data_IF_529932922276
#
_entry.id   IF_529932922276
#
_cell.length_a   1.000
_cell.length_b   1.000
_cell.length_c   1.000
_cell.angle_alpha   90.00
_cell.angle_beta   90.00
_cell.angle_gamma   90.00
#
_symmetry.space_group_name_H-M   'P 1'
#
loop_
_entity.id
_entity.type
_entity.pdbx_description
1 polymer ?
#
# COMPACT_ATOMS: atom_id res chain seq x y z
N UNK A 1 -0.48 3.03 -1.62
CA UNK A 1 0.04 2.25 -3.42
C UNK A 1 1.03 3.58 -3.78
N UNK A 2 2.06 2.82 -4.08
CA UNK A 2 2.82 3.96 -4.85
C UNK A 2 3.76 3.14 -5.65
N UNK A 3 4.16 3.57 -7.21
CA UNK A 3 5.11 3.20 -7.95
C UNK A 3 6.63 3.13 -7.98
N UNK A 4 6.89 1.36 -8.10
CA UNK A 4 8.45 1.92 -7.33
C UNK A 4 9.83 2.84 -8.78
N UNK A 5 8.78 3.32 -9.50
CA UNK A 5 10.08 3.79 -11.25
C UNK A 5 9.43 5.04 -11.14
N UNK A 6 8.34 5.29 -11.57
CA UNK A 6 7.61 6.83 -11.47
C UNK A 6 7.44 7.49 -10.06
N UNK A 7 8.03 8.55 -10.06
CA UNK A 7 8.27 9.26 -8.56
C UNK A 7 6.37 10.00 -8.40
N UNK A 8 5.83 9.40 -7.53
CA UNK A 8 4.35 10.13 -7.44
C UNK A 8 3.66 10.03 -8.65
N UNK A 9 3.81 8.66 -9.40
CA UNK A 9 3.29 8.45 -10.73
C UNK A 9 3.01 9.10 -11.74
N UNK A 10 1.77 9.31 -12.00
CA UNK A 10 1.81 10.49 -13.29
C UNK A 10 1.37 12.08 -12.60
N UNK A 11 1.89 12.76 -11.34
CA UNK A 11 1.67 13.47 -10.54
C UNK A 11 2.28 14.57 -11.53
N UNK A 12 3.36 14.83 -11.67
CA UNK A 12 4.08 15.60 -12.41
C UNK A 12 3.92 15.86 -13.91
N UNK A 13 3.19 14.52 -14.27
CA UNK A 13 2.88 15.00 -16.02
C UNK A 13 1.52 15.22 -16.33
N UNK A 14 0.72 15.06 -15.09
CA UNK A 14 -0.57 15.25 -15.58
C UNK A 14 -1.58 13.99 -16.31
N UNK A 15 -0.56 13.10 -15.97
CA UNK A 15 -1.01 11.82 -17.06
C UNK A 15 -2.02 10.85 -16.22
N UNK A 16 -2.24 9.59 -15.83
CA UNK A 16 -2.59 9.12 -15.31
C UNK A 16 -3.57 9.41 -14.01
N UNK A 17 -4.66 9.25 -13.61
CA UNK A 17 -4.78 9.64 -12.16
C UNK A 17 -5.37 8.32 -11.38
N UNK A 18 -4.14 7.71 -10.77
CA UNK A 18 -4.28 6.73 -9.28
C UNK A 18 -4.33 7.31 -8.21
N UNK A 19 -4.02 6.87 -7.24
CA UNK A 19 -4.21 6.72 -5.58
C UNK A 19 -2.82 8.02 -5.44
N UNK A 20 -1.88 7.51 -6.06
CA UNK A 20 -0.39 8.09 -5.42
C UNK A 20 -0.43 9.49 -6.20
N UNK A 21 -1.04 9.70 -7.60
CA UNK A 21 -1.41 11.13 -8.00
C UNK A 21 -1.83 11.66 -7.32
N UNK A 22 -2.62 11.34 -6.68
CA UNK A 22 -4.34 11.91 -5.70
C UNK A 22 -3.47 12.40 -4.76
N UNK A 23 -2.69 11.65 -3.83
CA UNK A 23 -2.06 11.78 -2.78
C UNK A 23 -0.92 12.74 -2.90
N UNK A 24 -0.04 12.64 -3.89
CA UNK A 24 1.05 13.73 -4.22
C UNK A 24 0.01 14.95 -4.54
N UNK A 25 -1.09 15.08 -5.44
CA UNK A 25 -1.79 16.42 -5.23
C UNK A 25 -2.44 16.82 -4.14
N UNK A 26 -2.78 16.11 -3.05
CA UNK A 26 -3.23 16.64 -2.27
C UNK A 26 -2.21 16.71 -0.37
N UNK A 27 -1.25 16.22 -0.80
CA UNK A 27 -0.13 16.69 0.62
C UNK A 27 1.13 16.81 0.16
N UNK A 28 1.88 16.74 1.43
CA UNK A 28 3.20 16.43 1.58
C UNK A 28 3.55 15.66 1.04
N UNK A 29 3.36 14.53 0.44
CA UNK A 29 4.06 13.47 0.43
C UNK A 29 5.18 12.85 -0.86
N UNK A 30 4.96 14.18 -1.64
CA UNK A 30 5.83 14.22 -3.10
C UNK A 30 7.13 14.39 -2.67
N UNK A 31 7.54 15.07 -1.75
CA UNK A 31 8.72 16.11 -0.81
C UNK A 31 9.71 14.21 -0.51
N UNK A 32 8.48 13.45 0.59
CA UNK A 32 9.03 12.20 0.82
C UNK A 32 9.75 11.45 0.04
N UNK A 33 8.63 11.45 -0.92
CA UNK A 33 9.09 10.07 -2.17
C UNK A 33 10.59 10.54 -3.02
N UNK A 34 10.56 12.37 -3.21
CA UNK A 34 12.10 12.64 -3.81
C UNK A 34 12.76 12.08 -3.19
N UNK A 35 13.16 13.06 -1.86
CA UNK A 35 14.19 12.18 -0.93
C UNK A 35 14.52 10.73 -0.70
N UNK A 36 13.16 10.00 -0.75
CA UNK A 36 13.35 8.62 -1.21
C UNK A 36 14.19 8.16 -2.48
N UNK A 37 13.88 8.14 -3.04
CA UNK A 37 14.70 8.52 -4.67
C UNK A 37 15.87 9.30 -4.31
N UNK A 38 16.49 10.06 -4.04
CA UNK A 38 18.06 10.34 -3.45
C UNK A 38 18.84 9.11 -2.84
N UNK A 39 18.08 8.71 -1.55
CA UNK A 39 18.38 7.69 -0.70
C UNK A 39 18.84 6.26 -1.84
N UNK A 40 17.53 5.81 -2.19
CA UNK A 40 17.66 4.72 -3.02
C UNK A 40 18.97 4.93 -4.12
N UNK A 41 19.11 5.62 -4.73
CA UNK A 41 20.20 5.88 -5.43
C UNK A 41 21.73 6.12 -4.35
N UNK A 42 21.68 6.94 -3.74
CA UNK A 42 23.06 6.57 -2.62
C UNK A 42 22.94 5.23 -2.09
N UNK A 43 22.16 4.22 -1.75
CA UNK A 43 22.38 2.91 -1.37
C UNK A 43 22.27 2.10 -2.05
N UNK A 44 22.11 2.71 -3.71
CA UNK A 44 22.35 1.76 -5.02
C UNK A 44 21.25 0.66 -5.30
N UNK A 45 20.11 1.09 -4.46
CA UNK A 45 19.15 -0.02 -4.80
C UNK A 45 18.50 -0.36 -6.00
N UNK A 46 18.81 -1.78 -6.17
CA UNK A 46 18.23 -2.13 -7.48
C UNK A 46 17.12 -3.07 -7.56
N UNK A 47 16.04 -2.75 -8.81
CA UNK A 47 15.11 -3.64 -9.17
C UNK A 47 14.95 -4.68 -8.82
N UNK A 48 13.91 -5.54 -8.37
CA UNK A 48 13.81 -7.28 -8.14
C UNK A 48 14.55 -7.57 -9.15
N UNK A 49 15.19 -8.77 -8.67
CA UNK A 49 15.91 -9.80 -9.52
C UNK A 49 15.09 -10.22 -10.59
N UNK A 50 13.71 -10.49 -10.09
CA UNK A 50 12.65 -11.51 -11.58
C UNK A 50 12.49 -10.37 -12.55
N UNK A 51 12.49 -8.87 -12.57
CA UNK A 51 12.93 -7.67 -13.33
C UNK A 51 13.80 -7.97 -14.34
N UNK A 52 14.94 -8.00 -13.71
CA UNK A 52 16.21 -8.10 -14.53
C UNK A 52 16.30 -9.39 -15.31
N UNK A 53 15.62 -10.17 -15.11
CA UNK A 53 15.82 -11.59 -15.97
C UNK A 53 14.76 -11.92 -17.13
N UNK A 54 13.60 -11.07 -16.65
CA UNK A 54 12.38 -10.97 -17.71
C UNK A 54 12.55 -9.66 -18.60
N UNK A 55 13.73 -9.03 -18.03
CA UNK A 55 13.80 -7.74 -19.32
C UNK A 55 13.89 -8.15 -20.38
N UNK A 56 12.75 -8.41 -21.68
CA UNK A 56 12.90 -8.18 -22.85
C UNK A 56 11.77 -7.24 -23.04
N UNK A 57 11.58 -5.74 -22.13
CA UNK A 57 11.17 -5.12 -22.08
C UNK A 57 12.04 -3.82 -21.44
N UNK A 58 12.93 -3.32 -22.34
CA UNK A 58 13.55 -2.37 -21.42
C UNK A 58 12.76 -1.07 -21.07
N UNK A 59 12.96 -0.66 -20.39
CA UNK A 59 12.72 1.02 -19.53
C UNK A 59 12.37 1.90 -21.01
N UNK A 60 11.34 2.63 -21.37
CA UNK A 60 11.16 3.13 -22.37
C UNK A 60 12.17 4.17 -22.91
N UNK A 61 13.20 4.59 -22.12
CA UNK A 61 14.80 5.08 -22.10
C UNK A 61 15.54 4.47 -22.79
N UNK A 62 15.15 2.94 -23.12
CA UNK A 62 16.71 2.11 -23.54
C UNK A 62 17.74 2.02 -22.45
N UNK A 63 17.34 2.18 -21.18
CA UNK A 63 18.49 2.19 -19.71
C UNK A 63 17.90 1.01 -19.40
N UNK A 64 18.36 0.50 -18.06
CA UNK A 64 18.12 -0.41 -16.91
C UNK A 64 16.68 0.53 -16.30
N UNK A 65 15.96 -0.78 -15.51
CA UNK A 65 14.91 -0.41 -15.01
C UNK A 65 15.73 0.29 -13.16
N UNK A 66 15.61 1.75 -13.25
CA UNK A 66 15.88 2.47 -11.73
C UNK A 66 14.85 2.32 -10.64
N UNK A 67 14.67 2.04 -9.61
CA UNK A 67 13.64 1.96 -8.46
C UNK A 67 13.82 2.63 -7.15
N UNK A 68 12.91 3.40 -6.56
CA UNK A 68 12.89 4.16 -5.15
C UNK A 68 12.46 3.54 -4.07
N UNK A 69 11.52 1.99 -5.05
CA UNK A 69 10.72 1.56 -3.12
C UNK A 69 11.73 0.21 -3.55
N UNK A 70 12.05 -0.09 -2.40
CA UNK A 70 12.37 -1.67 -2.51
C UNK A 70 11.76 -2.96 -2.50
N UNK A 71 12.10 -4.09 -3.02
CA UNK A 71 11.80 -4.89 -3.48
C UNK A 71 10.49 -5.59 -2.18
N UNK A 72 11.14 -5.88 -0.97
CA UNK A 72 11.09 -6.23 0.14
C UNK A 72 10.94 -5.27 1.35
N UNK A 73 10.21 -3.92 0.75
CA UNK A 73 10.36 -3.39 1.95
C UNK A 73 9.89 -2.06 1.26
N UNK A 74 9.48 -0.84 1.72
CA UNK A 74 8.52 0.44 1.86
C UNK A 74 9.22 2.12 1.73
N UNK A 75 8.70 2.57 1.78
CA UNK A 75 8.91 3.88 2.03
C UNK A 75 7.98 4.69 3.18
N UNK A 76 8.78 4.93 4.04
CA UNK A 76 7.73 5.45 5.29
C UNK A 76 7.79 6.99 5.18
N UNK A 77 6.91 7.65 5.05
CA UNK A 77 7.30 8.94 4.92
C UNK A 77 6.07 9.54 6.38
N UNK A 78 7.28 10.26 7.37
CA UNK A 78 6.13 10.27 8.72
C UNK A 78 5.93 12.14 8.19
N UNK A 79 5.06 12.19 9.26
CA UNK A 79 4.53 13.82 9.52
C UNK A 79 3.83 14.37 8.38
N UNK A 80 2.85 13.49 7.10
CA UNK A 80 2.89 13.72 5.90
C UNK A 80 1.53 14.76 6.48
N UNK A 81 1.12 16.11 6.16
CA UNK A 81 0.09 16.74 5.71
C UNK A 81 -0.92 17.10 4.86
N UNK A 82 -2.30 16.53 4.91
CA UNK A 82 -3.10 16.65 3.67
C UNK A 82 -3.97 17.62 3.70
N UNK A 83 -3.54 18.78 2.47
CA UNK A 83 -3.98 20.06 2.67
C UNK A 83 -5.11 20.89 1.34
N UNK A 84 -5.14 19.55 0.92
CA UNK A 84 -6.32 19.56 -0.04
C UNK A 84 -7.65 18.71 -0.39
N UNK A 85 -8.96 18.77 -0.77
CA UNK A 85 -9.91 17.71 -0.83
C UNK A 85 -9.55 16.71 -1.53
N UNK A 86 -11.10 16.15 -2.23
CA UNK A 86 -11.06 14.98 -2.75
C UNK A 86 -11.07 15.36 -3.99
N UNK A 87 -10.49 14.34 -4.90
CA UNK A 87 -10.33 14.45 -6.92
C UNK A 87 -11.57 14.76 -7.46
N UNK A 88 -12.76 14.43 -7.01
CA UNK A 88 -14.42 14.59 -7.29
C UNK A 88 -14.52 16.35 -6.16
N UNK A 89 -14.13 16.79 -5.69
CA UNK A 89 -14.01 18.06 -5.37
C UNK A 89 -13.22 19.19 -6.38
N UNK A 90 -11.83 18.45 -7.11
CA UNK A 90 -11.50 19.49 -7.87
C UNK A 90 -9.93 20.05 -6.81
N UNK A 91 -9.90 19.22 -6.30
CA UNK A 91 -8.43 19.56 -4.53
C UNK A 91 -8.95 20.75 -4.24
N UNK A 92 -9.63 21.25 -3.36
CA UNK A 92 -9.91 22.56 -2.96
C UNK A 92 -9.22 22.86 -1.45
N UNK A 93 -8.04 24.15 -1.55
CA UNK A 93 -7.53 24.09 0.17
C UNK A 93 -8.47 23.91 0.93
N UNK A 94 -8.16 22.41 1.89
CA UNK A 94 -8.86 22.65 3.15
C UNK A 94 -8.21 23.74 4.67
N UNK A 95 -9.30 24.08 5.15
CA UNK A 95 -9.48 25.06 6.24
C UNK A 95 -8.56 24.51 7.06
N UNK A 96 -8.36 23.20 7.38
CA UNK A 96 -7.68 22.73 8.44
C UNK A 96 -7.05 21.64 7.72
N UNK A 97 -5.73 21.50 7.73
CA UNK A 97 -5.14 20.08 6.89
C UNK A 97 -5.17 19.17 8.52
N UNK A 98 -5.04 17.80 7.61
CA UNK A 98 -5.13 16.82 8.46
C UNK A 98 -4.00 16.58 8.64
N UNK A 99 -3.15 15.97 9.57
CA UNK A 99 -1.79 15.56 10.05
C UNK A 99 -2.01 13.90 9.35
N UNK A 100 -0.89 13.30 9.28
CA UNK A 100 -0.72 11.75 9.50
C UNK A 100 0.85 11.83 10.07
N UNK A 101 0.12 10.74 10.97
CA UNK A 101 1.54 9.66 11.67
C UNK A 101 2.23 9.83 10.56
N UNK A 102 2.27 9.24 9.51
CA UNK A 102 2.81 9.05 8.40
C UNK A 102 2.01 7.90 7.03
N UNK A 103 2.98 8.30 6.03
CA UNK A 103 1.98 8.13 4.76
C UNK A 103 3.02 6.30 4.62
N UNK A 104 2.72 5.33 4.38
CA UNK A 104 3.45 4.37 4.18
C UNK A 104 3.19 3.71 2.70
N UNK A 105 4.40 3.79 1.89
CA UNK A 105 4.46 3.85 0.28
C UNK A 105 5.03 2.01 -0.04
N UNK A 106 4.19 1.14 -0.95
CA UNK A 106 4.61 0.15 -1.06
C UNK A 106 4.44 -0.14 -2.83
N UNK A 107 5.25 -0.24 -2.89
CA UNK A 107 5.15 -0.91 -4.58
C UNK A 107 4.82 -2.38 -5.30
N UNK A 108 3.44 -2.37 -5.57
CA UNK A 108 3.07 -3.94 -6.22
C UNK A 108 3.32 -4.28 -7.68
N UNK A 109 3.33 -5.57 -7.39
CA UNK A 109 3.73 -6.17 -9.17
C UNK A 109 2.78 -5.84 -10.21
N UNK A 110 3.53 -5.58 -10.93
CA UNK A 110 2.88 -5.06 -12.32
C UNK A 110 2.37 -5.90 -13.29
N UNK A 111 1.16 -6.59 -13.62
CA UNK A 111 0.27 -7.47 -14.07
C UNK A 111 -0.05 -6.71 -15.22
N UNK A 112 0.13 -5.42 -15.70
CA UNK A 112 -0.66 -4.70 -16.66
C UNK A 112 0.09 -4.37 -17.99
N UNK A 113 0.42 -5.32 -19.07
CA UNK A 113 1.34 -5.14 -20.19
C UNK A 113 0.79 -3.79 -20.94
N UNK A 114 -0.56 -2.66 -20.27
CA UNK A 114 -0.22 -1.86 -21.30
C UNK A 114 0.25 -0.67 -20.03
N UNK A 115 1.10 -0.59 -18.67
CA UNK A 115 1.65 0.25 -18.45
C UNK A 115 3.25 0.29 -19.14
N UNK A 116 3.83 1.27 -19.45
CA UNK A 116 5.29 1.49 -20.12
C UNK A 116 5.93 1.86 -18.65
N UNK A 117 5.95 2.16 -18.51
CA UNK A 117 7.22 3.25 -17.00
C UNK A 117 6.76 2.19 -15.62
N UNK A 118 6.41 1.26 -16.13
CA UNK A 118 6.70 0.07 -14.77
C UNK A 118 7.14 -1.16 -15.89
N UNK A 119 8.30 -2.08 -15.29
CA UNK A 119 8.40 -3.83 -15.86
C UNK A 119 7.18 -4.52 -15.85
N UNK A 120 6.62 -4.98 -16.71
CA UNK A 120 5.97 -6.20 -16.52
C UNK A 120 6.58 -7.56 -15.63
N UNK A 121 5.49 -8.10 -14.67
CA UNK A 121 6.23 -8.87 -13.83
C UNK A 121 5.16 -10.61 -14.35
N UNK A 122 5.94 -11.51 -14.75
CA UNK A 122 5.45 -12.87 -14.58
C UNK A 122 5.71 -13.71 -13.49
N UNK A 123 4.62 -14.05 -12.71
CA UNK A 123 5.07 -14.69 -11.08
C UNK A 123 4.00 -15.87 -11.24
N UNK A 124 4.51 -17.33 -10.89
CA UNK A 124 3.55 -18.60 -9.93
C UNK A 124 2.81 -18.02 -9.30
N UNK A 125 1.61 -18.15 -9.02
CA UNK A 125 0.96 -18.54 -7.62
C UNK A 125 1.59 -18.50 -6.39
N UNK A 126 2.11 -19.48 -5.87
CA UNK A 126 2.70 -19.02 -5.05
C UNK A 126 3.83 -17.93 -4.76
N UNK A 127 4.19 -17.40 -5.47
CA UNK A 127 5.65 -16.42 -5.52
C UNK A 127 5.09 -15.42 -5.11
N UNK A 128 3.78 -14.96 -5.84
CA UNK A 128 2.54 -13.79 -6.35
C UNK A 128 2.52 -13.53 -4.76
N UNK A 129 1.92 -14.91 -3.68
CA UNK A 129 1.67 -14.63 -2.89
C UNK A 129 2.71 -14.62 -1.62
N UNK A 130 3.43 -15.06 -2.18
CA UNK A 130 4.97 -14.85 -1.27
C UNK A 130 5.73 -13.49 -1.13
N UNK A 131 5.32 -12.85 -2.08
CA UNK A 131 5.23 -11.08 -2.26
C UNK A 131 4.71 -10.54 -1.31
N UNK A 132 3.30 -10.22 -1.55
CA UNK A 132 2.31 -10.02 -1.00
C UNK A 132 2.82 -9.53 0.26
N UNK A 133 2.69 -11.11 0.75
CA UNK A 133 3.15 -11.41 2.14
C UNK A 133 4.59 -10.62 3.27
N UNK A 134 5.53 -10.74 2.32
CA UNK A 134 6.77 -9.98 2.43
C UNK A 134 6.06 -8.53 2.52
N UNK A 135 5.41 -8.04 1.31
CA UNK A 135 5.09 -6.30 1.31
C UNK A 135 4.09 -6.04 2.69
N UNK A 136 3.26 -6.83 2.73
CA UNK A 136 2.04 -6.61 3.61
C UNK A 136 2.91 -6.66 5.10
N UNK A 137 3.68 -7.15 5.36
CA UNK A 137 4.83 -7.45 6.82
C UNK A 137 5.11 -5.98 6.84
N UNK A 138 6.45 -5.42 5.82
CA UNK A 138 7.00 -4.44 5.63
C UNK A 138 6.01 -3.06 6.16
N UNK A 139 4.78 -3.22 5.26
CA UNK A 139 3.81 -2.04 5.89
C UNK A 139 3.56 -2.20 7.04
N UNK A 140 3.12 -3.13 7.49
CA UNK A 140 2.78 -3.60 9.07
C UNK A 140 3.33 -3.21 10.21
N UNK A 141 4.53 -3.86 9.74
CA UNK A 141 5.92 -3.19 10.48
C UNK A 141 6.40 -1.76 10.51
N UNK A 142 6.75 -0.85 9.08
CA UNK A 142 6.15 0.05 8.93
C UNK A 142 5.52 1.30 9.72
N UNK A 143 4.18 0.92 9.72
CA UNK A 143 3.07 1.48 10.59
C UNK A 143 3.12 1.30 11.94
N UNK A 144 3.45 -0.02 12.89
CA UNK A 144 4.03 -0.31 13.94
C UNK A 144 5.00 0.52 14.27
N UNK A 145 6.13 0.92 13.41
CA UNK A 145 7.22 2.10 13.83
C UNK A 145 6.86 3.50 13.54
N UNK A 146 5.68 3.58 12.71
CA UNK A 146 5.28 5.10 12.86
C UNK A 146 3.86 5.26 14.47
N UNK A 147 4.35 4.76 14.92
CA UNK A 147 3.67 4.50 15.93
C UNK A 147 1.52 4.35 15.61
N UNK A 148 1.56 4.42 15.06
CA UNK A 148 -0.10 4.44 13.92
C UNK A 148 -0.93 3.47 14.72
N UNK A 149 -1.97 3.85 15.87
CA UNK A 149 -2.74 3.27 16.14
C UNK A 149 -3.93 2.92 15.16
N UNK A 150 -4.02 3.71 14.24
CA UNK A 150 -5.07 3.59 13.02
C UNK A 150 -4.51 3.32 11.63
N UNK A 151 -4.90 2.53 11.39
CA UNK A 151 -4.30 2.20 9.96
C UNK A 151 -5.47 1.93 8.77
N UNK A 152 -5.25 2.87 7.52
CA UNK A 152 -6.17 2.89 6.32
C UNK A 152 -5.09 2.08 5.25
N UNK A 153 -5.57 1.16 4.84
CA UNK A 153 -5.37 0.46 3.83
C UNK A 153 -6.91 0.47 2.44
N UNK A 154 -5.89 0.89 1.69
CA UNK A 154 -6.35 0.74 0.59
C UNK A 154 -6.15 -0.31 -0.31
N UNK A 155 -6.61 -0.74 -1.10
CA UNK A 155 -6.41 -2.26 -2.64
C UNK A 155 -5.49 -1.74 -3.57
N UNK A 156 -4.03 -1.80 -2.69
CA UNK A 156 -2.89 -1.86 -3.18
C UNK A 156 -2.53 -2.38 -4.39
N UNK A 157 -2.34 -1.80 -5.69
CA UNK A 157 -2.18 -2.89 -7.01
C UNK A 157 -3.55 -3.14 -7.76
N UNK A 158 -4.38 -3.06 -7.00
CA UNK A 158 -5.73 -3.68 -7.87
C UNK A 158 -5.80 -2.48 -8.76
N UNK A 159 -5.54 -1.65 -9.15
CA UNK A 159 -6.07 -0.68 -10.10
C UNK A 159 -5.48 -1.06 -11.47
N UNK A 160 -4.37 -0.03 -11.63
CA UNK A 160 -3.61 0.11 -12.52
C UNK A 160 -2.36 -0.58 -12.90
N UNK A 161 -1.97 -1.88 -11.96
CA UNK A 161 -1.21 -2.92 -12.40
C UNK A 161 -1.86 -3.87 -12.54
N UNK A 162 -3.37 -4.27 -11.75
CA UNK A 162 -3.95 -5.71 -12.57
C UNK A 162 -4.06 -5.61 -11.36
N UNK A 163 -3.51 -6.10 -9.96
CA UNK A 163 -3.23 -7.13 -9.21
C UNK A 163 -4.59 -7.79 -8.70
N UNK A 164 -5.09 -8.66 -8.32
CA UNK A 164 -6.41 -9.55 -8.13
C UNK A 164 -6.39 -9.18 -6.66
N UNK A 165 -7.78 -8.33 -6.41
CA UNK A 165 -8.14 -7.14 -5.25
C UNK A 165 -8.88 -8.71 -4.25
N UNK A 166 -9.06 -9.70 -4.93
CA UNK A 166 -9.35 -11.39 -3.46
C UNK A 166 -8.21 -11.52 -3.25
N UNK A 167 -7.16 -12.08 -3.75
CA UNK A 167 -5.77 -12.33 -3.38
C UNK A 167 -5.03 -11.40 -2.12
N UNK A 168 -4.85 -10.02 -3.05
CA UNK A 168 -4.44 -9.16 -2.00
C UNK A 168 -5.24 -9.07 -0.72
N UNK A 169 -6.59 -8.70 -0.99
CA UNK A 169 -7.34 -8.93 0.55
C UNK A 169 -7.03 -10.37 1.36
N UNK A 170 -7.31 -10.86 1.09
CA UNK A 170 -6.88 -11.80 1.70
C UNK A 170 -5.45 -12.62 2.78
N UNK A 171 -4.41 -12.32 1.20
CA UNK A 171 -2.78 -11.95 1.83
C UNK A 171 -3.12 -10.88 3.01
N UNK A 172 -3.28 -10.14 2.57
CA UNK A 172 -2.94 -8.81 3.91
C UNK A 172 -4.12 -9.41 5.30
N UNK A 173 -4.77 -9.88 4.98
CA UNK A 173 -5.87 -9.97 6.30
C UNK A 173 -5.23 -11.20 7.10
N UNK A 174 -3.99 -12.40 6.11
CA UNK A 174 -3.72 -13.43 7.03
C UNK A 174 -2.32 -12.77 7.34
N UNK A 175 -1.20 -11.82 6.95
CA UNK A 175 -0.65 -11.40 7.83
C UNK A 175 -1.10 -10.60 8.73
N UNK A 176 -2.16 -9.53 8.55
CA UNK A 176 -2.00 -8.35 9.78
C UNK A 176 -2.96 -9.56 11.31
N UNK A 177 -3.59 -10.75 10.59
CA UNK A 177 -4.05 -11.38 12.17
C UNK A 177 -2.71 -12.11 12.55
N UNK A 178 -2.20 -13.04 11.63
CA UNK A 178 -0.78 -13.69 12.46
C UNK A 178 0.01 -13.13 12.72
N UNK A 179 0.47 -11.91 12.52
CA UNK A 179 1.64 -11.09 13.00
C UNK A 179 1.30 -9.83 13.95
N UNK A 180 0.09 -9.18 13.76
CA UNK A 180 0.30 -7.48 13.82
C UNK A 180 -1.11 -7.29 14.74
N UNK A 181 -2.01 -8.35 15.14
CA UNK A 181 -3.24 -8.45 15.68
C UNK A 181 -3.55 -7.47 16.57
N UNK A 182 -2.62 -7.23 17.61
CA UNK A 182 -2.50 -6.47 19.01
C UNK A 182 -1.85 -5.05 18.53
N UNK A 183 -1.41 -4.60 17.26
CA UNK A 183 -0.48 -3.48 17.11
C UNK A 183 -1.73 -2.40 16.42
N UNK A 184 -2.63 -2.68 16.05
CA UNK A 184 -3.73 -1.35 15.77
C UNK A 184 -5.07 -1.44 16.50
N UNK A 185 -5.37 -0.17 16.46
CA UNK A 185 -6.90 -0.08 17.47
C UNK A 185 -8.05 -0.63 16.39
N UNK A 186 -7.71 0.30 15.26
CA UNK A 186 -8.24 -0.11 14.09
C UNK A 186 -8.05 0.47 12.50
N UNK A 187 -8.82 -0.94 11.87
CA UNK A 187 -8.51 -0.54 10.31
C UNK A 187 -9.23 -0.46 9.83
N UNK A 188 -9.26 0.69 8.62
CA UNK A 188 -10.08 1.26 7.55
C UNK A 188 -9.94 0.64 6.42
N UNK A 189 -10.83 -0.62 5.66
CA UNK A 189 -10.28 -0.39 4.69
C UNK A 189 -11.51 -0.06 3.59
N UNK A 190 -10.41 0.66 2.14
CA UNK A 190 -11.33 1.56 1.90
C UNK A 190 -10.50 0.76 0.14
N UNK A 191 -11.74 0.85 -1.07
CA UNK A 191 -10.92 0.23 -2.57
C UNK A 191 -12.14 0.04 -2.85
N UNK A 192 -11.83 -1.26 -3.76
CA UNK A 192 -12.78 -2.19 -4.60
C UNK A 192 -13.41 -3.40 -3.66
N UNK A 193 -15.26 -3.60 -4.00
CA UNK A 193 -15.52 -4.47 -2.89
C UNK A 193 -15.01 -5.55 -2.91
N UNK A 194 -14.94 -6.23 -3.65
CA UNK A 194 -13.88 -7.42 -3.53
C UNK A 194 -12.82 -7.73 -2.28
N UNK A 195 -11.84 -6.30 -2.61
CA UNK A 195 -10.76 -6.12 -2.38
C UNK A 195 -11.34 -6.47 -0.31
N UNK A 196 -12.00 -5.33 -0.03
CA UNK A 196 -12.71 -4.67 1.70
C UNK A 196 -13.49 -6.53 2.12
N UNK A 197 -14.02 -7.08 1.09
CA UNK A 197 -14.79 -8.24 1.61
C UNK A 197 -13.45 -9.23 2.03
N UNK A 198 -12.71 -10.06 1.07
CA UNK A 198 -11.66 -10.40 1.85
C UNK A 198 -10.38 -10.02 2.13
N UNK A 199 -10.35 -9.09 2.95
CA UNK A 199 -9.81 -8.66 4.16
C UNK A 199 -10.26 -8.63 5.17
N UNK A 200 -11.60 -8.51 5.31
CA UNK A 200 -12.62 -8.09 6.36
C UNK A 200 -12.88 -9.60 6.72
N UNK A 201 -11.94 -9.98 7.82
CA UNK A 201 -12.23 -11.69 8.92
C UNK A 201 -13.54 -12.08 9.09
N UNK A 202 -13.80 -13.11 8.98
CA UNK A 202 -14.99 -13.83 9.91
C UNK A 202 -15.65 -13.74 10.63
N UNK A 203 -16.64 -13.06 10.89
CA UNK A 203 -17.65 -12.53 12.04
C UNK A 203 -17.42 -13.46 13.36
N UNK A 204 -17.11 -14.45 13.34
CA UNK A 204 -16.64 -15.38 13.96
C UNK A 204 -15.11 -15.13 15.13
N UNK A 205 -13.98 -14.85 14.32
CA UNK A 205 -12.81 -14.18 14.53
C UNK A 205 -13.62 -12.69 15.74
N UNK A 206 -14.10 -11.96 15.19
CA UNK A 206 -14.56 -10.87 15.82
C UNK A 206 -14.78 -11.15 17.55
N UNK A 207 -15.46 -11.91 17.57
CA UNK A 207 -16.48 -12.21 18.74
C UNK A 207 -15.60 -13.16 19.79
N UNK A 208 -14.50 -13.87 19.18
CA UNK A 208 -12.93 -14.38 19.88
C UNK A 208 -12.10 -13.58 20.46
N UNK A 209 -12.02 -12.44 19.75
CA UNK A 209 -11.47 -11.13 20.66
C UNK A 209 -12.34 -10.54 21.44
N UNK A 210 -13.47 -10.22 21.13
CA UNK A 210 -14.43 -9.51 22.04
C UNK A 210 -14.65 -10.35 23.83
N UNK A 211 -14.46 -11.31 23.75
CA UNK A 211 -14.89 -12.14 24.98
C UNK A 211 -13.80 -12.76 25.97
N UNK A 212 -13.26 -12.12 26.64
CA UNK A 212 -12.26 -12.46 27.90
C UNK A 212 -13.02 -13.96 28.02
N UNK A 213 -12.64 -14.88 28.28
CA UNK A 213 -13.11 -15.46 28.99
C UNK A 213 -12.42 -16.53 30.10
N UNK A 214 -12.94 -16.20 31.45
CA UNK A 214 -11.51 -16.67 32.60
C UNK A 214 -10.74 -17.94 32.34
N UNK A 215 -10.61 -18.41 31.12
CA UNK A 215 -9.34 -19.48 31.37
C UNK A 215 -8.57 -19.12 30.28
N UNK A 216 -7.21 -19.10 30.78
CA UNK A 216 -5.85 -18.78 29.81
C UNK A 216 -5.60 -19.80 29.02
N UNK A 217 -6.08 -19.10 27.68
CA UNK A 217 -5.27 -19.69 26.19
C UNK A 217 -4.35 -18.87 26.34
N UNK A 218 -3.65 -19.03 25.98
CA UNK A 218 -2.01 -18.17 25.57
C UNK A 218 -1.84 -16.91 24.24
N UNK A 219 -3.27 -16.65 23.99
CA UNK A 219 -3.73 -15.44 22.79
C UNK A 219 -4.80 -14.86 23.23
N UNK A 220 -4.41 -13.42 23.37
CA UNK A 220 -5.95 -12.93 24.53
C UNK A 220 -5.74 -11.45 23.52
N UNK A 221 -6.03 -11.36 22.37
CA UNK A 221 -6.07 -10.16 21.31
C UNK A 221 -7.18 -8.64 21.54
N UNK A 222 -6.49 -7.81 22.17
CA UNK A 222 -7.21 -6.77 21.93
C UNK A 222 -8.16 -6.26 20.82
N UNK A 223 -9.51 -6.21 20.93
CA UNK A 223 -10.33 -5.79 19.83
C UNK A 223 -10.17 -4.42 19.18
N UNK A 224 -9.12 -5.34 17.99
CA UNK A 224 -9.11 -4.42 16.77
C UNK A 224 -10.03 -3.69 16.05
N UNK A 225 -10.65 -2.55 15.58
CA UNK A 225 -12.07 -2.89 14.79
C UNK A 225 -11.56 -2.68 13.67
N UNK A 226 -12.02 -3.66 13.01
CA UNK A 226 -12.19 -3.46 11.29
C UNK A 226 -13.56 -2.45 10.49
N UNK A 227 -13.17 -1.57 9.78
CA UNK A 227 -14.73 -0.91 8.82
C UNK A 227 -14.19 -0.65 7.74
N UNK A 228 -15.30 -1.11 6.85
CA UNK A 228 -15.43 -0.83 5.59
C UNK A 228 -15.84 0.80 5.20
N UNK A 229 -14.78 1.15 4.77
CA UNK A 229 -15.19 2.86 3.74
C UNK A 229 -16.01 2.88 2.37
N UNK A 230 -16.90 2.91 1.64
CA UNK A 230 -17.38 3.00 0.74
C UNK A 230 -17.43 4.53 0.08
N UNK A 231 -16.78 4.51 -1.00
CA UNK A 231 -16.95 5.97 -1.63
C UNK A 231 -17.99 5.25 -3.24
N UNK A 232 -19.13 5.73 -3.20
CA UNK A 232 -19.97 5.66 -4.14
C UNK A 232 -19.46 6.62 -5.21
N UNK A 233 -18.72 5.52 -6.03
CA UNK A 233 -18.56 6.06 -7.95
C UNK A 233 -20.12 6.57 -8.14
N UNK A 234 -20.54 7.86 -7.99
CA UNK A 234 -21.57 8.66 -8.42
C UNK A 234 -21.09 8.74 -10.01
#
# INVERSE_FOLDING_TARGET
AASAYPLGGGFCSGGRHALEEALCTQSTLFQCLLAAKDKALEEGLQPPSRVAEQSETPAASGSDWQCHIPDDGVVLSPHVEVFRGGTFDGYPFLADPAKLSAVVSVAMPNFNLGVRDAPFEQLSQADYEAVLTRKFSAVLEACRRAEAEVVVMPDVGCGVYRNDPLTVGRIFSSVLLSFFAEDFSEVHLVGQHCFTCAAEPPSDVRRRCARGTKRKPLLAFPTMRMRQGYVEKK
#
